data_IF_932547474259
#
_entry.id   IF_932547474259
#
_cell.length_a   1.000
_cell.length_b   1.000
_cell.length_c   1.000
_cell.angle_alpha   90.00
_cell.angle_beta   90.00
_cell.angle_gamma   90.00
#
_symmetry.space_group_name_H-M   'P 1'
#
loop_
_entity.id
_entity.type
_entity.pdbx_description
1 polymer ?
#
# COMPACT_ATOMS: atom_id res chain seq x y z
N UNK A 1 -1.07 16.35 -15.68
CA UNK A 1 -0.28 16.38 -14.10
C UNK A 1 -1.06 15.27 -13.24
N UNK A 2 -0.37 15.18 -12.34
CA UNK A 2 -1.36 13.63 -11.45
C UNK A 2 -1.99 14.56 -10.39
N UNK A 3 -3.22 14.43 -10.31
CA UNK A 3 -4.30 14.41 -9.52
C UNK A 3 -4.66 13.46 -8.84
N UNK A 4 -5.12 13.36 -7.21
CA UNK A 4 -5.81 12.67 -6.11
C UNK A 4 -6.30 13.41 -5.81
N UNK A 5 -7.73 12.85 -5.85
CA UNK A 5 -9.35 13.23 -5.03
C UNK A 5 -9.62 12.00 -4.17
N UNK A 6 -9.96 11.64 -2.86
CA UNK A 6 -10.03 10.82 -2.16
C UNK A 6 -10.85 11.15 -0.83
N UNK A 7 -11.25 10.30 -0.22
CA UNK A 7 -11.75 10.02 0.92
C UNK A 7 -11.07 9.50 2.42
N UNK A 8 -10.41 9.61 3.57
CA UNK A 8 -9.87 8.74 4.22
C UNK A 8 -10.48 8.14 5.59
N UNK A 9 -10.18 7.02 6.28
CA UNK A 9 -10.32 6.74 6.83
C UNK A 9 -11.16 7.59 8.47
N UNK A 10 -10.61 8.46 8.24
CA UNK A 10 -11.24 9.59 9.55
C UNK A 10 -12.63 10.31 9.73
N UNK A 11 -12.64 10.14 8.32
CA UNK A 11 -14.72 10.37 7.80
C UNK A 11 -15.39 9.17 8.64
N UNK A 12 -16.72 9.49 8.82
CA UNK A 12 -17.37 8.84 9.20
C UNK A 12 -17.87 7.78 8.21
N UNK A 13 -18.52 6.30 8.64
CA UNK A 13 -18.76 4.56 8.45
C UNK A 13 -19.64 5.08 6.71
N UNK A 14 -20.51 6.14 7.60
CA UNK A 14 -21.50 6.18 6.19
C UNK A 14 -21.69 7.03 5.00
N UNK A 15 -20.97 7.61 5.39
CA UNK A 15 -20.26 8.68 4.34
C UNK A 15 -19.11 7.98 3.51
N UNK A 16 -18.07 7.25 4.12
CA UNK A 16 -17.37 6.38 3.01
C UNK A 16 -18.46 5.13 2.19
N UNK A 17 -18.74 4.88 3.19
CA UNK A 17 -19.81 3.52 2.59
C UNK A 17 -20.69 4.55 1.32
N UNK A 18 -21.05 5.54 1.08
CA UNK A 18 -21.92 5.98 0.29
C UNK A 18 -20.89 6.49 -0.91
N UNK A 19 -19.57 6.98 -0.77
CA UNK A 19 -18.25 7.16 -1.86
C UNK A 19 -17.79 6.26 -2.07
N UNK A 20 -18.22 4.72 -1.62
CA UNK A 20 -16.87 3.84 -1.46
C UNK A 20 -17.71 3.59 -3.09
N UNK A 21 -16.87 2.64 -4.08
CA UNK A 21 -16.76 1.75 -5.35
C UNK A 21 -16.95 0.42 -5.25
N UNK A 22 -18.21 0.09 -5.49
CA UNK A 22 -18.63 -1.62 -5.54
C UNK A 22 -17.54 -2.15 -6.88
N UNK A 23 -16.99 -3.50 -6.54
CA UNK A 23 -16.72 -4.27 -7.60
C UNK A 23 -16.69 -4.38 -9.23
N UNK A 24 -18.78 -4.22 -8.94
CA UNK A 24 -19.45 -4.44 -10.48
C UNK A 24 -19.38 -3.64 -10.32
N UNK A 25 -19.54 -2.33 -10.20
CA UNK A 25 -19.24 -0.95 -10.97
C UNK A 25 -18.24 -0.28 -11.17
N UNK A 26 -17.12 -1.01 -10.60
CA UNK A 26 -15.70 -0.35 -11.01
C UNK A 26 -15.23 0.00 -11.99
N UNK A 27 -15.22 -1.02 -12.91
CA UNK A 27 -14.94 -1.55 -14.79
C UNK A 27 -15.28 -0.26 -15.42
N UNK A 28 -16.80 -0.05 -15.13
CA UNK A 28 -17.48 0.87 -15.70
C UNK A 28 -16.71 2.52 -15.26
N UNK A 29 -16.83 2.60 -14.39
CA UNK A 29 -16.59 4.09 -13.51
C UNK A 29 -15.08 4.04 -13.80
N UNK A 30 -13.98 3.43 -14.27
CA UNK A 30 -12.47 3.53 -14.39
C UNK A 30 -12.51 4.12 -16.10
N UNK A 31 -13.99 3.14 -16.60
CA UNK A 31 -13.69 3.45 -18.70
C UNK A 31 -13.88 4.82 -18.77
N UNK A 32 -15.11 5.38 -17.85
CA UNK A 32 -16.26 6.50 -18.27
C UNK A 32 -14.59 7.97 -17.84
N UNK A 33 -14.20 7.58 -16.11
CA UNK A 33 -13.15 8.50 -16.01
C UNK A 33 -12.01 8.70 -16.97
N UNK A 34 -11.87 7.25 -17.47
CA UNK A 34 -10.37 7.65 -18.85
C UNK A 34 -11.30 8.16 -20.01
N UNK A 35 -12.39 8.88 -20.11
CA UNK A 35 -12.90 9.82 -21.16
C UNK A 35 -12.06 11.09 -20.99
N UNK A 36 -11.75 11.72 -20.10
CA UNK A 36 -11.34 12.78 -19.83
C UNK A 36 -10.10 13.30 -18.71
N UNK A 37 -8.89 11.89 -18.76
CA UNK A 37 -8.38 12.07 -18.16
C UNK A 37 -7.62 10.91 -18.64
N UNK A 38 -5.96 11.15 -18.86
CA UNK A 38 -5.00 10.46 -19.68
C UNK A 38 -4.67 9.13 -19.33
N UNK A 39 -5.05 9.21 -17.69
CA UNK A 39 -4.50 7.81 -17.18
C UNK A 39 -4.73 7.68 -15.80
N UNK A 40 -5.82 6.72 -15.21
CA UNK A 40 -6.71 7.15 -13.85
C UNK A 40 -6.56 5.26 -13.55
N UNK A 41 -6.48 5.57 -12.06
CA UNK A 41 -6.41 4.02 -11.27
C UNK A 41 -7.52 4.76 -10.42
N UNK A 42 -8.24 3.81 -9.42
CA UNK A 42 -8.98 3.88 -8.59
C UNK A 42 -8.63 2.97 -7.30
N UNK A 43 -8.55 3.12 -6.00
CA UNK A 43 -8.85 2.47 -4.88
C UNK A 43 -9.55 2.97 -4.04
N UNK A 44 -10.40 1.71 -4.02
CA UNK A 44 -11.34 1.34 -2.95
C UNK A 44 -11.57 0.62 -2.49
N UNK A 45 -11.82 1.05 -0.91
CA UNK A 45 -11.48 -0.47 0.34
C UNK A 45 -12.89 0.53 1.46
N UNK A 46 -12.86 -0.90 2.47
CA UNK A 46 -13.21 -0.29 3.70
C UNK A 46 -13.10 0.75 4.41
N UNK A 47 -12.03 1.71 3.96
CA UNK A 47 -11.20 2.61 4.39
C UNK A 47 -11.03 3.86 3.56
N UNK A 48 -10.73 3.77 2.53
CA UNK A 48 -10.70 4.50 1.79
C UNK A 48 -11.28 4.64 0.42
N UNK A 49 -11.43 5.68 -0.59
CA UNK A 49 -11.97 5.78 -1.89
C UNK A 49 -10.76 6.82 -1.95
N UNK A 50 -9.76 6.46 -2.88
CA UNK A 50 -9.08 7.37 -3.82
C UNK A 50 -9.23 7.75 -5.48
N UNK A 51 -8.91 8.36 -6.03
CA UNK A 51 -9.46 8.05 -7.78
C UNK A 51 -7.84 9.30 -8.28
N UNK A 52 -6.97 8.20 -8.74
CA UNK A 52 -5.58 8.93 -9.16
C UNK A 52 -6.06 8.88 -10.73
N UNK A 53 -5.51 10.57 -11.03
CA UNK A 53 -5.79 10.83 -12.23
C UNK A 53 -4.85 11.84 -12.77
N UNK A 54 -3.88 11.59 -14.22
CA UNK A 54 -3.43 12.00 -15.06
C UNK A 54 -4.22 13.00 -15.84
N UNK A 55 -4.41 13.89 -15.71
CA UNK A 55 -5.88 15.18 -16.31
C UNK A 55 -5.05 16.73 -16.64
N UNK A 56 -5.00 17.18 -17.31
CA UNK A 56 -4.79 19.20 -18.42
C UNK A 56 -6.05 19.42 -17.67
N UNK A 57 -7.08 18.82 -16.78
CA UNK A 57 -8.09 19.79 -16.93
C UNK A 57 -8.16 20.61 -15.52
N UNK A 58 -8.38 21.84 -15.27
CA UNK A 58 -8.15 22.40 -14.09
C UNK A 58 -8.86 21.40 -12.53
N UNK A 59 -8.99 22.34 -11.57
CA UNK A 59 -8.92 21.40 -10.23
C UNK A 59 -10.90 21.58 -10.41
N UNK A 60 -11.36 22.51 -10.31
CA UNK A 60 -12.53 22.69 -10.07
C UNK A 60 -13.54 21.79 -11.29
N UNK A 61 -12.77 22.10 -12.35
CA UNK A 61 -13.30 21.45 -13.62
C UNK A 61 -13.70 19.97 -13.04
N UNK A 62 -12.33 19.14 -12.57
CA UNK A 62 -11.86 17.66 -12.66
C UNK A 62 -12.49 17.53 -11.80
N UNK A 63 -12.94 18.10 -10.46
CA UNK A 63 -13.41 17.56 -9.18
C UNK A 63 -15.09 17.18 -9.58
N UNK A 64 -15.59 18.49 -10.14
CA UNK A 64 -17.39 18.49 -10.84
C UNK A 64 -17.39 17.06 -12.03
N UNK A 65 -16.23 16.93 -12.48
CA UNK A 65 -16.46 15.47 -13.66
C UNK A 65 -16.47 13.97 -12.76
N UNK A 66 -15.79 14.22 -11.90
CA UNK A 66 -15.58 12.71 -10.70
C UNK A 66 -16.37 12.96 -10.21
N UNK A 67 -17.02 13.87 -9.82
CA UNK A 67 -18.02 13.94 -8.81
C UNK A 67 -19.63 13.78 -9.39
N UNK A 68 -19.59 13.77 -10.63
CA UNK A 68 -20.79 13.51 -11.52
C UNK A 68 -20.68 11.67 -11.81
N UNK A 69 -19.61 11.45 -12.39
CA UNK A 69 -19.10 10.29 -13.52
C UNK A 69 -18.91 9.29 -12.08
N UNK A 70 -18.58 9.57 -10.68
CA UNK A 70 -18.77 8.54 -9.97
C UNK A 70 -20.65 8.67 -8.83
N UNK A 71 -21.01 9.48 -9.43
CA UNK A 71 -22.16 9.62 -9.11
C UNK A 71 -22.55 10.00 -7.57
N UNK A 72 -21.05 10.85 -6.76
CA UNK A 72 -21.05 11.06 -5.11
C UNK A 72 -22.46 12.25 -4.90
N UNK A 73 -22.58 11.91 -4.10
CA UNK A 73 -23.23 13.53 -3.78
C UNK A 73 -22.78 14.68 -3.09
N UNK A 74 -23.26 15.30 -3.56
CA UNK A 74 -22.54 16.73 -3.60
C UNK A 74 -22.49 17.42 -2.42
N UNK A 75 -23.43 17.08 -1.55
CA UNK A 75 -22.96 17.43 -0.24
C UNK A 75 -21.89 16.96 0.96
N UNK A 76 -21.35 15.93 0.29
CA UNK A 76 -20.06 15.05 0.57
C UNK A 76 -18.96 15.83 -0.11
N UNK A 77 -19.36 16.97 -0.73
CA UNK A 77 -17.54 17.57 -1.59
C UNK A 77 -16.80 17.76 -0.03
N UNK A 78 -17.21 18.53 1.12
CA UNK A 78 -16.78 18.88 2.19
C UNK A 78 -15.56 18.06 3.04
N UNK A 79 -16.03 16.83 2.80
CA UNK A 79 -15.13 15.65 3.18
C UNK A 79 -14.22 14.72 2.50
N UNK A 80 -14.32 15.17 1.00
CA UNK A 80 -12.90 15.10 0.50
C UNK A 80 -12.08 16.24 0.22
N UNK A 81 -10.99 15.06 0.43
CA UNK A 81 -9.05 15.65 0.26
C UNK A 81 -8.96 15.74 -1.12
N UNK A 82 -8.55 17.06 -1.85
CA UNK A 82 -7.62 17.07 -3.34
C UNK A 82 -6.66 17.22 -2.57
N UNK A 83 -5.51 16.52 -3.49
CA UNK A 83 -4.06 17.32 -3.70
C UNK A 83 -3.39 17.06 -5.49
N UNK A 84 -2.45 17.28 -5.27
CA UNK A 84 -1.57 17.29 -7.08
C UNK A 84 -0.37 17.52 -6.82
N UNK A 85 0.23 16.54 -8.12
CA UNK A 85 1.72 16.66 -8.44
C UNK A 85 2.75 15.86 -7.21
N UNK A 86 3.34 16.65 -6.81
CA UNK A 86 4.10 16.25 -5.77
C UNK A 86 3.41 15.56 -4.48
N UNK A 87 2.77 15.98 -4.30
CA UNK A 87 1.49 15.57 -3.16
C UNK A 87 1.00 14.23 -2.95
N UNK A 88 0.23 14.26 -4.04
CA UNK A 88 -0.72 13.62 -4.90
C UNK A 88 0.44 12.09 -4.63
N UNK A 89 1.73 12.22 -5.15
CA UNK A 89 2.70 11.10 -5.20
C UNK A 89 3.17 10.48 -4.10
N UNK A 90 3.44 11.64 -3.23
CA UNK A 90 3.80 11.62 -1.85
C UNK A 90 2.80 10.56 -0.83
N UNK A 91 1.80 11.27 -1.23
CA UNK A 91 0.44 10.44 -0.41
C UNK A 91 0.39 9.23 -0.89
N UNK A 92 0.69 8.61 -1.97
CA UNK A 92 0.53 6.65 -2.60
C UNK A 92 1.69 6.39 -2.19
N UNK A 93 2.72 7.12 -2.00
CA UNK A 93 3.71 6.01 -1.10
C UNK A 93 3.87 5.87 0.10
N UNK A 94 3.36 6.87 1.35
CA UNK A 94 2.77 6.77 2.35
C UNK A 94 1.38 5.71 2.65
N UNK A 95 0.37 5.89 1.33
CA UNK A 95 -0.15 4.59 1.83
C UNK A 95 -0.03 3.15 1.41
N UNK A 96 0.93 3.36 0.18
CA UNK A 96 1.52 1.83 0.11
C UNK A 96 2.58 1.04 1.28
N UNK A 97 2.57 1.89 2.17
CA UNK A 97 3.97 1.70 3.71
C UNK A 97 2.93 1.57 4.85
N UNK A 98 1.38 2.12 4.58
CA UNK A 98 0.59 1.64 5.30
C UNK A 98 0.32 2.87 6.23
N UNK A 99 0.85 4.11 6.20
CA UNK A 99 0.81 4.87 7.03
C UNK A 99 -0.96 6.06 7.62
N UNK A 100 -1.06 5.84 6.51
CA UNK A 100 -2.93 5.91 6.17
C UNK A 100 -4.21 4.86 6.40
N UNK A 101 -3.46 3.87 7.01
CA UNK A 101 -4.25 2.92 7.29
C UNK A 101 -4.71 3.26 8.73
N UNK A 102 -6.10 2.22 9.38
CA UNK A 102 -6.55 2.13 10.06
C UNK A 102 -5.53 1.72 11.24
N UNK A 103 -5.17 0.50 10.75
CA UNK A 103 -3.59 -0.13 11.37
C UNK A 103 -2.58 -0.15 10.80
N UNK A 104 -1.85 0.98 11.62
CA UNK A 104 -0.47 1.60 10.63
C UNK A 104 0.56 0.13 10.23
N UNK A 105 0.78 0.40 9.31
CA UNK A 105 1.64 -0.60 8.51
C UNK A 105 1.18 -2.19 8.25
N UNK A 106 -0.53 -2.08 8.20
CA UNK A 106 -0.80 -3.34 7.44
C UNK A 106 -0.11 -3.55 6.20
N UNK A 107 -0.50 -4.94 5.95
CA UNK A 107 0.05 -5.50 4.95
C UNK A 107 -1.34 -5.75 3.92
N UNK A 108 -2.42 -5.28 3.77
CA UNK A 108 -3.69 -5.45 3.10
C UNK A 108 -3.33 -4.26 1.88
N UNK A 109 -3.15 -3.14 2.75
CA UNK A 109 -3.04 -2.28 1.89
C UNK A 109 -2.24 -2.19 0.44
N UNK A 110 -1.30 -2.92 1.07
CA UNK A 110 0.06 -3.39 -0.57
C UNK A 110 -0.74 -4.28 -1.66
N UNK A 111 -1.64 -4.67 -1.07
CA UNK A 111 -2.13 -5.74 -2.00
C UNK A 111 -3.69 -5.15 -2.74
N UNK A 112 -3.76 -4.33 -2.19
CA UNK A 112 -5.48 -3.44 -2.75
C UNK A 112 -4.79 -2.75 -3.50
N UNK A 113 -3.67 -1.75 -3.22
CA UNK A 113 -2.92 -0.87 -4.29
C UNK A 113 -2.66 -1.51 -5.84
N UNK A 114 -1.74 -2.74 -5.30
CA UNK A 114 -1.26 -3.91 -6.21
C UNK A 114 -2.63 -4.35 -7.19
N UNK A 115 -3.95 -4.71 -6.78
CA UNK A 115 -4.99 -5.44 -7.27
C UNK A 115 -5.52 -4.10 -8.20
N UNK A 116 -5.73 -2.69 -7.74
CA UNK A 116 -6.15 -1.47 -7.97
C UNK A 116 -4.92 -0.78 -9.36
N UNK A 117 -4.11 -1.57 -8.99
CA UNK A 117 -3.25 -1.14 -10.05
C UNK A 117 -3.37 -2.02 -11.68
N UNK A 118 -3.47 -3.21 -11.78
CA UNK A 118 -3.57 -4.33 -12.05
C UNK A 118 -5.01 -4.14 -12.88
N UNK A 119 -5.76 -3.43 -12.34
CA UNK A 119 -7.18 -3.59 -13.00
C UNK A 119 -7.31 -2.69 -13.93
N UNK A 120 -6.53 -1.11 -13.89
CA UNK A 120 -6.26 -0.46 -14.24
C UNK A 120 -5.13 -0.51 -15.59
N UNK A 121 -4.94 -1.41 -15.48
CA UNK A 121 -3.73 -1.97 -16.40
C UNK A 121 -4.59 -3.05 -17.46
N UNK A 122 -5.29 -3.56 -16.95
CA UNK A 122 -6.17 -4.52 -17.64
C UNK A 122 -7.15 -3.79 -19.00
N UNK A 123 -7.57 -2.60 -18.22
CA UNK A 123 -8.26 -1.87 -19.35
C UNK A 123 -7.34 -0.65 -20.41
N UNK A 124 -6.00 -0.69 -19.77
CA UNK A 124 -5.37 0.15 -20.89
C UNK A 124 -5.43 2.02 -20.35
N UNK A 125 -5.92 1.63 -19.19
CA UNK A 125 -5.91 3.21 -18.72
C UNK A 125 -4.88 3.70 -18.11
N UNK A 126 -3.79 3.24 -17.67
CA UNK A 126 -2.68 3.59 -17.16
C UNK A 126 -1.03 3.48 -18.30
N UNK A 127 -0.23 3.87 -18.79
CA UNK A 127 1.01 4.31 -19.66
C UNK A 127 2.07 4.87 -19.55
N UNK A 128 1.95 5.61 -18.60
CA UNK A 128 2.88 6.75 -18.28
C UNK A 128 3.59 6.71 -17.05
N UNK A 129 3.14 8.30 -16.52
CA UNK A 129 3.09 8.72 -15.32
C UNK A 129 2.72 8.06 -13.80
N UNK A 130 1.00 7.53 -14.17
CA UNK A 130 0.58 7.00 -13.63
C UNK A 130 1.53 5.53 -12.59
N UNK A 131 1.72 4.87 -14.35
CA UNK A 131 1.68 3.46 -14.33
C UNK A 131 3.71 3.75 -13.51
N UNK A 132 4.28 4.40 -14.00
CA UNK A 132 5.73 4.46 -13.13
C UNK A 132 5.22 4.75 -11.07
N UNK A 133 4.30 5.85 -11.15
CA UNK A 133 4.21 5.97 -9.74
C UNK A 133 3.65 4.69 -9.05
N UNK A 134 3.04 4.18 -9.83
CA UNK A 134 2.69 2.72 -8.89
C UNK A 134 3.07 1.60 -8.90
N UNK A 135 3.30 1.48 -10.02
CA UNK A 135 5.12 0.29 -9.56
C UNK A 135 5.98 0.96 -8.71
N UNK A 136 6.57 2.03 -8.84
CA UNK A 136 7.41 2.61 -7.44
C UNK A 136 6.92 2.86 -6.27
N UNK A 137 5.36 2.94 -5.98
CA UNK A 137 4.96 3.09 -4.43
C UNK A 137 4.54 1.09 -4.39
N UNK A 138 4.06 0.61 -5.42
CA UNK A 138 4.47 -1.27 -4.97
C UNK A 138 5.55 -1.54 -4.43
N UNK A 139 6.67 -1.11 -5.24
CA UNK A 139 8.06 -1.91 -4.60
C UNK A 139 8.83 -1.18 -3.54
N UNK A 140 8.19 0.07 -3.21
CA UNK A 140 8.54 0.89 -2.03
C UNK A 140 7.85 0.45 -0.89
N UNK A 141 6.30 0.10 -0.97
CA UNK A 141 5.53 -1.16 0.10
C UNK A 141 6.61 -2.24 0.35
N UNK A 142 6.46 -3.12 -0.62
CA UNK A 142 7.39 -4.19 -0.68
C UNK A 142 8.77 -3.99 0.43
N UNK A 143 10.02 -2.97 -0.23
CA UNK A 143 10.76 -2.74 0.81
C UNK A 143 10.74 -2.16 1.98
N UNK A 144 9.30 -1.41 2.16
CA UNK A 144 9.18 -0.74 3.51
C UNK A 144 8.90 -2.05 4.49
N UNK A 145 8.17 -3.46 3.84
CA UNK A 145 7.37 -4.19 4.59
C UNK A 145 8.58 -5.05 4.78
N UNK A 146 9.46 -5.22 4.03
CA UNK A 146 10.52 -5.84 4.80
C UNK A 146 11.49 -5.61 5.55
N UNK A 147 12.14 -4.48 5.39
CA UNK A 147 12.88 -3.47 5.74
C UNK A 147 12.42 -3.40 7.45
N UNK A 148 10.99 -2.87 8.07
CA UNK A 148 10.35 -2.86 9.25
C UNK A 148 10.22 -4.01 9.98
N UNK A 149 9.83 -5.20 9.14
CA UNK A 149 8.87 -6.43 9.72
C UNK A 149 7.67 -6.14 10.78
N UNK A 150 7.37 -4.86 10.32
CA UNK A 150 5.65 -4.98 11.23
C UNK A 150 4.89 -5.85 11.18
N UNK A 151 4.92 -6.75 10.11
CA UNK A 151 3.87 -7.78 10.20
C UNK A 151 4.15 -9.11 11.28
N UNK A 152 5.37 -8.62 11.69
CA UNK A 152 5.76 -9.48 13.05
C UNK A 152 5.24 -8.99 14.43
N UNK A 153 4.85 -7.79 14.23
CA UNK A 153 4.45 -7.14 15.57
C UNK A 153 2.73 -7.31 15.71
N UNK A 154 2.17 -7.44 16.89
CA UNK A 154 0.80 -7.99 17.30
C UNK A 154 -0.17 -6.97 16.53
N UNK A 155 -1.47 -6.48 16.21
CA UNK A 155 -2.31 -5.62 16.08
C UNK A 155 -3.86 -6.01 16.62
N UNK A 156 -3.90 -6.72 17.12
CA UNK A 156 -5.28 -7.07 18.19
C UNK A 156 -4.87 -7.91 19.04
N UNK A 157 -5.81 -7.94 20.03
CA UNK A 157 -6.04 -8.44 21.16
C UNK A 157 -5.49 -10.22 20.72
N UNK A 158 -6.25 -10.55 19.89
CA UNK A 158 -6.37 -11.74 19.95
C UNK A 158 -4.55 -12.87 19.52
N UNK A 159 -3.96 -11.26 18.40
CA UNK A 159 -2.31 -11.93 18.36
C UNK A 159 -1.64 -11.22 19.34
N UNK A 160 -1.95 -10.37 20.54
CA UNK A 160 -1.39 -10.25 21.59
C UNK A 160 -1.23 -11.06 22.29
N UNK A 161 -2.69 -12.06 22.57
CA UNK A 161 -2.61 -13.19 23.69
C UNK A 161 -1.64 -14.15 23.06
N UNK A 162 -1.65 -14.80 21.50
CA UNK A 162 -1.35 -15.94 21.18
C UNK A 162 -0.03 -15.98 21.45
N UNK A 163 0.76 -14.07 20.51
CA UNK A 163 2.31 -13.99 20.52
C UNK A 163 2.82 -14.21 21.76
N UNK A 164 2.18 -13.67 22.84
CA UNK A 164 2.63 -13.86 24.11
C UNK A 164 2.85 -15.10 24.72
N UNK A 165 1.84 -15.68 24.28
CA UNK A 165 1.84 -17.09 24.75
C UNK A 165 3.03 -18.08 23.97
N UNK A 166 3.35 -17.95 22.64
CA UNK A 166 4.22 -17.95 22.20
C UNK A 166 5.72 -17.77 22.00
N UNK A 167 5.73 -16.65 22.53
CA UNK A 167 6.99 -16.06 23.12
C UNK A 167 7.48 -16.91 24.67
N UNK A 168 6.54 -17.04 25.70
CA UNK A 168 6.82 -17.93 26.33
C UNK A 168 6.78 -19.42 26.43
N UNK A 169 7.15 -19.59 24.73
CA UNK A 169 7.56 -21.15 24.96
C UNK A 169 6.03 -22.07 25.36
N UNK A 170 4.95 -21.12 25.34
CA UNK A 170 3.98 -22.23 25.53
C UNK A 170 3.53 -22.92 24.39
N UNK A 171 2.90 -24.21 24.22
CA UNK A 171 3.06 -25.04 23.21
C UNK A 171 1.38 -25.34 23.36
N UNK A 172 0.67 -25.71 24.26
CA UNK A 172 -0.35 -26.53 24.38
C UNK A 172 -1.56 -25.47 24.58
N UNK A 173 -2.89 -25.27 23.68
CA UNK A 173 -3.85 -23.79 23.93
C UNK A 173 -5.12 -24.75 23.86
N UNK A 174 -5.77 -24.04 25.08
CA UNK A 174 -7.23 -23.99 25.19
C UNK A 174 -7.73 -22.78 25.19
N UNK A 175 -8.85 -23.24 24.22
CA UNK A 175 -9.92 -21.80 23.28
C UNK A 175 -10.87 -21.84 23.70
N UNK A 176 -11.73 -21.22 24.93
CA UNK A 176 -12.84 -20.94 25.42
C UNK A 176 -13.62 -20.54 24.52
N UNK A 177 -14.37 -21.23 23.98
CA UNK A 177 -15.67 -20.21 22.67
C UNK A 177 -15.05 -20.68 21.43
N UNK A 178 -16.37 -20.25 20.20
CA UNK A 178 -16.07 -20.54 18.80
C UNK A 178 -16.63 -19.20 17.95
N UNK A 179 -16.66 -17.49 18.48
CA UNK A 179 -16.89 -16.49 17.75
C UNK A 179 -15.66 -16.05 17.42
N UNK A 180 -16.12 -14.42 16.85
CA UNK A 180 -14.84 -13.73 16.22
C UNK A 180 -13.79 -14.11 16.93
N UNK A 181 -13.84 -13.84 17.85
CA UNK A 181 -12.25 -13.51 18.82
C UNK A 181 -11.49 -14.50 18.37
N UNK A 182 -11.99 -15.77 18.63
CA UNK A 182 -11.68 -17.26 19.14
C UNK A 182 -10.95 -17.53 17.51
N UNK A 183 -12.06 -17.43 16.27
CA UNK A 183 -11.79 -17.70 14.49
C UNK A 183 -9.94 -16.73 14.72
N UNK A 184 -10.08 -15.72 15.02
CA UNK A 184 -9.01 -15.13 15.43
C UNK A 184 -7.72 -15.79 15.89
N UNK A 185 -7.83 -16.11 17.06
CA UNK A 185 -6.78 -16.57 18.17
C UNK A 185 -6.69 -17.84 17.19
N UNK A 186 -7.49 -19.11 17.00
CA UNK A 186 -7.00 -19.74 16.07
C UNK A 186 -6.51 -19.73 14.81
N UNK A 187 -6.96 -18.85 14.31
CA UNK A 187 -6.04 -18.46 12.53
C UNK A 187 -4.32 -18.12 12.82
N UNK A 188 -4.04 -17.61 14.56
CA UNK A 188 -2.56 -16.86 14.47
C UNK A 188 -2.18 -18.12 15.07
N UNK A 189 -2.80 -19.39 16.26
CA UNK A 189 -2.31 -20.57 16.35
C UNK A 189 -1.78 -21.34 15.31
N UNK A 190 -2.65 -21.52 13.93
CA UNK A 190 -2.67 -22.16 12.48
C UNK A 190 -1.46 -21.72 12.00
N UNK A 191 -1.23 -20.72 12.26
CA UNK A 191 -0.06 -20.05 11.55
C UNK A 191 1.31 -20.03 11.74
N UNK A 192 1.05 -20.63 13.35
CA UNK A 192 2.45 -20.93 13.88
C UNK A 192 2.57 -22.26 14.34
N UNK A 193 2.03 -23.27 13.42
CA UNK A 193 1.98 -24.79 14.25
C UNK A 193 3.21 -25.68 14.38
N UNK A 194 4.07 -24.88 13.86
CA UNK A 194 5.53 -26.00 14.22
C UNK A 194 5.97 -25.50 15.32
N UNK A 195 5.73 -24.28 16.52
CA UNK A 195 5.63 -23.85 17.52
C UNK A 195 4.44 -24.14 18.31
N UNK A 196 3.19 -25.28 18.34
CA UNK A 196 1.74 -25.26 18.70
C UNK A 196 1.66 -26.76 18.85
N UNK A 197 1.99 -27.31 19.88
CA UNK A 197 1.77 -28.81 20.25
C UNK A 197 0.17 -29.46 20.50
N UNK A 198 -0.65 -29.04 20.58
CA UNK A 198 -1.77 -28.75 20.56
C UNK A 198 -3.13 -28.12 20.49
N UNK A 199 -3.88 -28.21 20.49
CA UNK A 199 -5.26 -26.94 20.15
C UNK A 199 -6.50 -27.65 20.29
N UNK A 200 -7.13 -27.34 22.24
CA UNK A 200 -8.23 -27.85 22.51
C UNK A 200 -9.47 -26.24 22.46
N UNK A 201 -10.44 -26.82 21.71
CA UNK A 201 -11.57 -25.83 21.51
C UNK A 201 -12.46 -26.08 22.37
N UNK A 202 -12.74 -25.90 23.17
CA UNK A 202 -13.95 -25.95 24.18
C UNK A 202 -15.50 -25.29 23.72
N UNK A 203 -16.63 -25.88 23.30
CA UNK A 203 -17.76 -24.96 22.61
C UNK A 203 -19.29 -25.08 23.50
N UNK A 204 -19.96 -24.48 23.11
CA UNK A 204 -21.59 -25.27 23.91
C UNK A 204 -22.21 -25.73 23.22
N UNK A 205 -22.04 -25.92 21.42
CA UNK A 205 -22.59 -26.38 20.81
C UNK A 205 -21.70 -27.63 19.71
N UNK A 206 -21.72 -28.54 19.88
CA UNK A 206 -20.61 -29.28 18.71
C UNK A 206 -20.82 -29.72 17.69
N UNK A 207 -22.28 -30.14 18.07
CA UNK A 207 -22.77 -30.44 16.08
C UNK A 207 -22.92 -28.75 15.06
N UNK A 208 -23.23 -27.64 15.86
CA UNK A 208 -23.05 -26.69 14.78
C UNK A 208 -21.43 -25.69 14.82
N UNK A 209 -20.80 -26.36 15.49
CA UNK A 209 -19.17 -26.04 15.19
C UNK A 209 -18.39 -26.96 14.16
N UNK A 210 -18.96 -27.93 14.51
CA UNK A 210 -18.62 -29.09 13.41
C UNK A 210 -19.12 -28.55 11.93
N UNK A 211 -19.99 -28.22 11.77
CA UNK A 211 -20.51 -27.96 10.52
C UNK A 211 -19.72 -26.37 10.07
N UNK A 212 -19.26 -25.52 10.76
CA UNK A 212 -18.45 -24.21 9.96
C UNK A 212 -17.68 -24.78 9.01
N UNK A 213 -17.70 -23.48 8.04
CA UNK A 213 -16.63 -23.62 7.45
C UNK A 213 -15.11 -23.29 8.13
N UNK A 214 -14.83 -23.09 8.75
CA UNK A 214 -13.25 -22.64 9.68
C UNK A 214 -13.30 -24.13 10.05
N UNK A 215 -13.62 -25.16 10.03
CA UNK A 215 -14.06 -27.04 10.57
C UNK A 215 -13.46 -27.75 9.33
N UNK A 216 -14.49 -27.57 8.48
CA UNK A 216 -14.50 -27.99 6.88
C UNK A 216 -12.87 -27.52 6.49
N UNK A 217 -12.54 -26.62 6.71
CA UNK A 217 -11.33 -26.00 5.80
C UNK A 217 -10.01 -26.56 6.54
N UNK A 218 -10.06 -27.30 8.30
CA UNK A 218 -8.83 -27.73 8.76
C UNK A 218 -8.54 -28.92 8.93
N UNK A 219 -10.12 -29.69 8.31
CA UNK A 219 -10.17 -30.92 8.91
C UNK A 219 -9.10 -31.95 9.21
N UNK A 220 -8.21 -31.90 8.20
CA UNK A 220 -7.01 -32.34 8.76
C UNK A 220 -6.21 -32.53 9.95
N UNK A 221 -6.49 -30.92 10.39
CA UNK A 221 -5.67 -31.14 11.46
C UNK A 221 -6.35 -31.45 12.78
N UNK A 222 -7.71 -31.95 12.62
CA UNK A 222 -8.93 -32.55 13.53
C UNK A 222 -8.55 -34.23 13.22
N UNK A 223 -8.28 -34.91 12.04
CA UNK A 223 -8.04 -36.19 11.82
C UNK A 223 -6.34 -36.30 12.09
N UNK A 224 -5.78 -35.59 12.39
CA UNK A 224 -4.52 -35.42 12.80
C UNK A 224 -4.01 -35.89 14.31
N UNK A 225 -5.31 -35.06 15.32
CA UNK A 225 -5.55 -34.90 16.54
C UNK A 225 -4.74 -33.70 16.85
N UNK A 226 -4.35 -32.77 16.39
CA UNK A 226 -3.90 -31.78 16.37
C UNK A 226 -4.42 -30.59 16.96
N UNK A 227 -6.25 -30.15 16.26
CA UNK A 227 -7.43 -29.37 17.10
C UNK A 227 -7.94 -30.65 17.28
N UNK A 228 -8.33 -30.55 18.73
CA UNK A 228 -9.31 -31.42 19.97
C UNK A 228 -10.79 -30.55 19.85
N UNK A 229 -12.06 -30.96 19.32
CA UNK A 229 -13.10 -29.84 20.06
C UNK A 229 -13.71 -30.83 20.82
N UNK A 230 -14.21 -29.83 21.54
CA UNK A 230 -14.81 -30.86 22.75
C UNK A 230 -15.62 -29.70 23.43
N UNK A 231 -16.77 -30.49 24.45
CA UNK A 231 -17.60 -29.76 25.15
C UNK A 231 -17.46 -28.39 26.00
N UNK A 232 -17.60 -27.74 26.27
CA UNK A 232 -17.59 -26.48 27.51
C UNK A 232 -17.62 -27.07 28.37
N UNK A 233 -18.86 -27.95 29.06
CA UNK A 233 -19.10 -28.64 30.56
C UNK A 233 -17.90 -29.73 30.33
N UNK A 234 -16.99 -30.30 29.59
CA UNK A 234 -15.95 -30.85 29.78
C UNK A 234 -14.63 -30.36 29.85
N UNK A 235 -14.29 -28.81 29.63
CA UNK A 235 -12.70 -28.71 28.96
C UNK A 235 -12.36 -28.81 30.52
N UNK A 236 -12.55 -28.96 31.12
CA UNK A 236 -11.58 -28.89 32.83
C UNK A 236 -11.16 -30.09 32.93
N UNK A 237 -11.41 -30.73 32.10
CA UNK A 237 -10.45 -32.72 32.08
C UNK A 237 -9.31 -32.34 31.21
N UNK A 238 -8.75 -30.87 30.58
CA UNK A 238 -8.11 -30.72 29.61
C UNK A 238 -7.20 -29.61 30.33
N UNK A 239 -7.69 -29.24 31.47
CA UNK A 239 -6.57 -27.84 31.88
C UNK A 239 -5.43 -28.39 32.48
N UNK A 240 -4.90 -30.21 32.91
CA UNK A 240 -3.47 -30.42 33.00
C UNK A 240 -2.80 -30.47 31.91
N UNK A 241 -3.56 -31.01 30.83
CA UNK A 241 -3.29 -31.30 29.30
C UNK A 241 -2.39 -29.55 28.63
N UNK A 242 -3.19 -28.48 29.14
CA UNK A 242 -2.77 -27.24 28.48
C UNK A 242 -2.08 -26.55 29.07
N UNK A 243 -1.09 -25.27 28.86
CA UNK A 243 -0.22 -24.44 29.30
C UNK A 243 -0.74 -23.16 28.67
N UNK A 244 -1.74 -22.56 28.37
CA UNK A 244 -2.84 -21.53 27.93
C UNK A 244 -3.84 -21.63 27.79
N UNK A 245 -4.60 -21.04 28.11
CA UNK A 245 -5.83 -20.66 28.47
C UNK A 245 -6.51 -19.37 27.39
N UNK A 246 -7.28 -19.12 26.63
CA UNK A 246 -7.81 -18.25 26.18
C UNK A 246 -9.59 -18.01 26.15
N UNK A 247 -10.07 -17.07 26.60
CA UNK A 247 -11.34 -17.10 26.96
C UNK A 247 -11.87 -16.13 25.97
N UNK A 248 -12.73 -16.51 25.09
CA UNK A 248 -13.47 -15.70 24.00
C UNK A 248 -15.23 -15.83 23.53
N UNK A 249 -15.64 -15.98 25.02
CA UNK A 249 -17.23 -16.40 25.09
C UNK A 249 -17.79 -15.50 25.46
N UNK A 250 -19.06 -15.06 25.31
CA UNK A 250 -20.19 -14.22 25.66
C UNK A 250 -20.56 -14.35 26.74
N UNK A 251 -20.09 -15.82 27.38
CA UNK A 251 -20.68 -16.06 28.65
C UNK A 251 -21.41 -14.99 30.10
N UNK A 252 -22.56 -14.97 30.35
CA UNK A 252 -22.60 -13.65 31.11
C UNK A 252 -22.49 -14.40 32.80
N UNK A 253 -21.36 -15.34 32.90
CA UNK A 253 -21.49 -15.95 34.14
C UNK A 253 -19.90 -16.40 33.69
N UNK A 254 -19.18 -16.15 34.76
CA UNK A 254 -17.13 -16.92 34.82
C UNK A 254 -17.67 -18.00 34.60
N UNK A 255 -16.59 -18.92 33.31
CA UNK A 255 -16.78 -19.92 32.33
C UNK A 255 -15.47 -21.18 33.31
N UNK A 256 -14.31 -19.95 33.76
CA UNK A 256 -13.09 -20.60 34.20
C UNK A 256 -12.83 -20.51 35.75
N UNK A 257 -12.97 -21.43 36.75
CA UNK A 257 -13.28 -20.74 38.40
C UNK A 257 -11.99 -21.30 39.15
N UNK A 258 -11.70 -20.64 39.90
CA UNK A 258 -10.45 -20.99 40.56
C UNK A 258 -10.37 -22.32 41.52
N UNK A 259 -11.14 -22.87 41.65
CA UNK A 259 -11.28 -24.15 42.21
C UNK A 259 -11.31 -25.20 41.18
N UNK A 260 -11.06 -24.65 39.65
CA UNK A 260 -11.01 -26.24 38.85
C UNK A 260 -9.24 -25.88 38.39
N UNK A 261 -9.37 -25.34 38.50
CA UNK A 261 -7.76 -24.53 37.81
C UNK A 261 -6.53 -25.70 38.76
N UNK A 262 -5.63 -26.23 37.80
CA UNK A 262 -4.35 -26.75 38.50
C UNK A 262 -3.51 -25.93 38.63
N UNK A 263 -2.56 -26.34 40.11
CA UNK A 263 -1.61 -25.64 40.38
C UNK A 263 -0.10 -25.68 39.86
N UNK A 264 -0.35 -25.22 38.48
CA UNK A 264 0.94 -25.31 37.46
C UNK A 264 0.87 -24.16 36.48
N UNK A 265 2.09 -23.90 36.04
CA UNK A 265 2.01 -22.63 35.01
C UNK A 265 1.55 -22.64 34.46
N UNK A 266 0.01 -21.80 34.09
CA UNK A 266 -0.78 -21.53 33.64
C UNK A 266 -0.60 -20.17 33.20
N UNK A 267 -0.62 -19.79 31.61
CA UNK A 267 -0.88 -18.93 31.12
C UNK A 267 -2.67 -18.31 30.54
N UNK A 268 -3.78 -17.49 31.24
CA UNK A 268 -4.93 -17.02 31.48
C UNK A 268 -4.99 -15.73 30.05
N UNK A 269 -5.80 -16.10 28.85
CA UNK A 269 -5.94 -14.68 28.66
C UNK A 269 -7.52 -14.98 28.44
N UNK A 270 -8.14 -13.55 29.26
CA UNK A 270 -9.45 -13.13 29.17
C UNK A 270 -10.05 -12.14 28.24
N UNK A 271 -10.26 -12.25 26.91
CA UNK A 271 -10.80 -11.71 26.04
C UNK A 271 -12.56 -11.37 25.88
N UNK A 272 -13.22 -11.76 26.72
CA UNK A 272 -14.02 -11.49 26.73
C UNK A 272 -15.10 -10.83 27.54
N UNK A 273 -16.24 -9.95 27.23
CA UNK A 273 -16.63 -9.53 27.96
C UNK A 273 -18.38 -9.87 27.90
N UNK A 274 -18.97 -10.07 28.70
CA UNK A 274 -18.41 -9.98 30.54
C UNK A 274 -17.11 -10.59 30.52
N UNK A 275 -16.63 -10.72 31.96
CA UNK A 275 -14.79 -11.07 32.30
C UNK A 275 -15.88 -13.01 32.43
N UNK A 276 -14.94 -13.60 31.80
CA UNK A 276 -15.42 -15.12 32.19
C UNK A 276 -14.25 -15.89 32.94
N UNK A 277 -13.33 -15.16 33.53
CA UNK A 277 -12.00 -15.47 34.29
C UNK A 277 -12.94 -14.88 35.87
N UNK A 278 -13.05 -15.74 36.75
CA UNK A 278 -13.15 -15.61 38.12
C UNK A 278 -12.25 -14.92 38.62
N UNK A 279 -12.35 -13.76 39.39
CA UNK A 279 -11.63 -12.65 39.69
C UNK A 279 -10.25 -13.06 40.87
N UNK A 280 -10.85 -14.40 41.10
CA UNK A 280 -10.16 -14.90 42.39
C UNK A 280 -8.83 -15.85 41.76
N UNK A 281 -8.96 -15.96 40.23
CA UNK A 281 -7.44 -16.92 39.50
C UNK A 281 -6.56 -15.93 39.39
N UNK A 282 -6.04 -14.31 39.68
CA UNK A 282 -5.22 -13.48 39.37
C UNK A 282 -4.63 -13.93 41.01
N UNK A 283 -4.97 -14.32 41.97
CA UNK A 283 -4.23 -14.44 43.38
C UNK A 283 -3.76 -16.34 43.44
N UNK A 284 -3.46 -16.56 42.72
CA UNK A 284 -2.81 -18.33 42.17
C UNK A 284 -1.44 -18.39 41.66
N UNK A 285 -0.44 -18.04 42.64
CA UNK A 285 0.85 -17.57 42.57
C UNK A 285 1.58 -18.12 41.08
N UNK A 286 0.90 -19.42 40.41
CA UNK A 286 1.55 -20.42 39.67
C UNK A 286 0.67 -20.07 38.55
N UNK A 287 -0.35 -18.92 38.41
CA UNK A 287 -1.29 -18.21 37.03
C UNK A 287 -1.04 -17.09 36.96
N UNK A 288 -0.03 -16.97 35.85
CA UNK A 288 -0.70 -15.60 35.14
C UNK A 288 -1.87 -15.19 34.18
N UNK A 289 -2.60 -13.99 34.44
CA UNK A 289 -3.99 -13.47 34.09
C UNK A 289 -4.06 -12.37 33.85
N UNK A 290 -4.02 -12.37 31.94
CA UNK A 290 -4.07 -11.48 31.27
C UNK A 290 -5.34 -11.06 31.22
N UNK A 291 -6.04 -9.78 31.63
CA UNK A 291 -7.75 -9.61 31.52
C UNK A 291 -7.68 -8.39 29.90
N UNK A 292 -8.54 -8.23 29.44
CA UNK A 292 -9.12 -7.01 28.64
C UNK A 292 -7.96 -5.72 28.30
N UNK A 293 -8.24 -5.25 29.90
CA UNK A 293 -7.40 -3.93 30.10
C UNK A 293 -5.68 -4.05 29.88
N UNK A 294 -5.32 -4.97 30.31
CA UNK A 294 -3.64 -5.55 30.73
C UNK A 294 -3.47 -5.16 29.42
N UNK A 295 -4.29 -5.94 28.46
CA UNK A 295 -3.85 -6.15 26.61
C UNK A 295 -4.05 -5.03 26.20
N UNK A 296 -5.36 -3.93 26.24
CA UNK A 296 -5.31 -2.85 26.12
C UNK A 296 -4.26 -1.75 26.06
N UNK A 297 -3.44 -1.70 27.91
CA UNK A 297 -2.11 -1.01 27.66
C UNK A 297 -0.80 -1.78 26.64
N UNK A 298 -1.00 -3.15 26.14
CA UNK A 298 -0.27 -3.84 25.47
C UNK A 298 -0.44 -3.11 24.06
N UNK A 299 -1.48 -3.12 24.01
CA UNK A 299 -2.04 -2.40 22.44
C UNK A 299 -1.60 -1.34 22.02
N UNK A 300 -1.59 -0.47 23.00
CA UNK A 300 -1.19 0.93 22.98
C UNK A 300 0.33 0.87 23.18
N UNK A 301 1.03 0.29 23.41
CA UNK A 301 2.60 0.26 23.78
C UNK A 301 2.97 -0.27 21.87
N UNK A 302 2.01 -1.18 21.79
CA UNK A 302 2.88 -1.75 20.11
C UNK A 302 1.97 -0.55 19.16
N UNK A 303 1.57 -0.05 19.20
CA UNK A 303 0.77 1.15 18.55
C UNK A 303 1.89 2.24 18.42
N UNK A 304 2.04 2.49 19.90
CA UNK A 304 3.70 3.63 19.99
C UNK A 304 4.56 2.78 18.93
N UNK A 305 5.17 2.00 19.35
CA UNK A 305 6.11 1.28 19.13
C UNK A 305 6.35 0.96 17.18
N UNK A 306 5.42 0.72 16.83
CA UNK A 306 4.29 0.76 15.13
C UNK A 306 5.05 1.74 14.74
N UNK A 307 4.34 3.34 15.11
CA UNK A 307 4.69 4.77 14.83
C UNK A 307 6.28 4.69 14.73
N UNK A 308 6.82 4.97 16.01
CA UNK A 308 8.26 4.97 15.79
C UNK A 308 9.04 4.38 15.00
N UNK A 309 8.77 2.94 14.70
CA UNK A 309 9.33 1.73 13.30
C UNK A 309 9.24 2.87 12.31
N UNK A 310 7.80 3.02 11.89
CA UNK A 310 7.52 3.25 10.84
C UNK A 310 8.22 4.74 10.39
N UNK A 311 8.28 5.33 11.20
CA UNK A 311 8.86 6.82 10.94
C UNK A 311 10.66 6.87 11.13
N UNK A 312 10.82 6.31 11.92
CA UNK A 312 12.50 5.69 11.51
C UNK A 312 12.94 5.25 10.02
N UNK A 313 11.79 4.66 9.45
CA UNK A 313 11.90 4.26 8.08
C UNK A 313 11.64 4.98 7.04
N UNK A 314 10.91 6.25 7.34
CA UNK A 314 10.54 7.15 6.05
C UNK A 314 11.78 7.33 5.23
N UNK A 315 12.92 7.58 5.61
CA UNK A 315 13.85 7.32 4.51
C UNK A 315 13.59 6.33 3.11
N UNK A 316 12.82 5.30 3.38
CA UNK A 316 12.82 4.42 1.93
C UNK A 316 11.46 4.93 1.11
N UNK A 317 10.57 6.06 2.02
CA UNK A 317 9.58 6.51 0.84
C UNK A 317 10.52 7.52 0.05
N UNK A 318 11.36 7.95 0.46
CA UNK A 318 12.05 9.48 -0.09
C UNK A 318 13.05 9.03 -1.22
N UNK A 319 13.83 8.02 -0.68
CA UNK A 319 14.26 6.79 -1.90
C UNK A 319 13.26 6.97 -3.21
N UNK A 320 12.00 6.41 -3.37
CA UNK A 320 11.18 6.11 -4.41
C UNK A 320 10.66 7.36 -4.88
N UNK A 321 10.32 8.64 -3.87
CA UNK A 321 9.75 9.81 -4.32
C UNK A 321 10.85 10.24 -5.55
N UNK A 322 12.12 10.30 -5.07
CA UNK A 322 13.06 10.83 -5.63
C UNK A 322 13.84 10.02 -6.98
N UNK A 323 13.15 8.77 -7.07
CA UNK A 323 13.22 8.08 -8.70
C UNK A 323 12.18 8.23 -9.00
N UNK A 324 11.33 8.60 -8.53
CA UNK A 324 9.86 8.90 -9.33
C UNK A 324 10.50 10.71 -10.00
N UNK A 325 10.70 11.70 -9.37
CA UNK A 325 10.81 12.83 -9.51
C UNK A 325 11.89 12.42 -10.54
N UNK A 326 13.54 12.19 -10.50
CA UNK A 326 14.42 11.28 -11.73
C UNK A 326 13.38 11.35 -12.97
N UNK A 327 12.25 10.37 -12.69
CA UNK A 327 11.71 9.52 -14.00
C UNK A 327 10.72 10.92 -14.66
N UNK A 328 10.63 11.97 -13.70
CA UNK A 328 9.51 12.68 -14.27
C UNK A 328 10.83 14.15 -15.34
N UNK A 329 11.95 14.33 -14.35
CA UNK A 329 12.99 15.17 -15.05
C UNK A 329 13.47 14.24 -16.02
N UNK A 330 13.81 13.22 -16.45
CA UNK A 330 14.28 12.84 -17.50
C UNK A 330 12.67 12.95 -18.69
N UNK A 331 11.67 12.52 -18.03
CA UNK A 331 10.62 12.64 -19.08
C UNK A 331 10.69 14.04 -20.36
N UNK A 332 10.57 15.00 -19.30
CA UNK A 332 11.09 16.21 -19.97
C UNK A 332 12.16 16.59 -20.90
N UNK A 333 12.95 16.14 -20.33
CA UNK A 333 14.48 16.18 -21.30
C UNK A 333 13.99 15.38 -22.58
N UNK A 334 14.13 14.04 -22.67
CA UNK A 334 13.29 12.86 -23.40
C UNK A 334 12.49 13.63 -24.76
N UNK A 335 11.25 14.51 -24.35
CA UNK A 335 10.35 15.02 -25.36
C UNK A 335 11.27 16.63 -25.89
N UNK A 336 11.99 17.06 -25.44
CA UNK A 336 12.59 17.41 -26.12
C UNK A 336 14.52 17.20 -26.58
N UNK A 337 14.65 15.77 -26.52
CA UNK A 337 15.62 15.40 -27.49
C UNK A 337 14.92 14.54 -28.76
N UNK A 338 14.15 14.21 -28.59
CA UNK A 338 13.29 13.37 -29.80
C UNK A 338 12.49 15.15 -30.85
N UNK A 339 12.55 15.81 -30.10
CA UNK A 339 12.27 17.19 -30.79
C UNK A 339 13.81 17.66 -31.27
N UNK A 340 14.74 17.79 -31.06
CA UNK A 340 15.77 17.96 -31.55
C UNK A 340 16.09 16.80 -32.69
N UNK A 341 15.72 15.93 -32.74
CA UNK A 341 16.26 14.74 -33.70
C UNK A 341 15.24 14.93 -35.16
N UNK A 342 13.95 15.47 -34.52
CA UNK A 342 13.23 15.53 -35.62
C UNK A 342 13.27 16.99 -36.53
N UNK A 343 14.17 18.08 -36.14
CA UNK A 343 14.72 19.16 -35.97
C UNK A 343 16.18 18.50 -37.43
N UNK A 344 17.19 17.97 -36.73
CA UNK A 344 17.84 17.48 -37.33
C UNK A 344 17.71 16.94 -38.61
N UNK A 345 16.46 15.55 -38.68
CA UNK A 345 16.14 15.30 -39.96
C UNK A 345 15.42 16.30 -40.78
N UNK A 346 14.66 17.34 -40.49
CA UNK A 346 14.15 18.35 -41.43
C UNK A 346 15.22 19.14 -42.14
N UNK A 347 16.73 19.46 -41.15
CA UNK A 347 17.66 20.03 -41.70
C UNK A 347 18.37 19.14 -43.32
N UNK A 348 18.81 18.00 -42.61
CA UNK A 348 19.20 17.01 -43.59
C UNK A 348 18.37 16.61 -44.64
N UNK A 349 17.32 16.48 -44.61
CA UNK A 349 15.90 16.54 -45.75
C UNK A 349 15.74 17.58 -46.94
N UNK A 350 15.78 18.81 -46.08
CA UNK A 350 16.09 20.16 -47.01
C UNK A 350 17.19 20.45 -47.97
N UNK A 351 18.75 19.96 -47.01
CA UNK A 351 19.44 19.80 -47.99
C UNK A 351 19.41 19.01 -48.83
N UNK A 352 19.04 17.51 -48.84
CA UNK A 352 19.04 16.20 -49.58
C UNK A 352 18.23 16.91 -50.92
N UNK A 353 16.94 17.58 -50.61
CA UNK A 353 16.27 18.09 -51.77
C UNK A 353 17.42 18.79 -52.82
N UNK A 354 17.53 20.22 -51.71
CA UNK A 354 18.73 21.25 -52.54
C UNK A 354 19.66 20.32 -53.26
N UNK A 355 20.47 19.15 -52.74
CA UNK A 355 21.05 18.74 -54.20
C UNK A 355 20.40 17.47 -55.07
N UNK A 356 19.05 17.13 -54.71
CA UNK A 356 18.72 16.37 -55.96
C UNK A 356 18.40 17.54 -56.95
N UNK A 357 17.88 18.59 -56.93
CA UNK A 357 17.81 19.67 -57.90
C UNK A 357 19.00 20.10 -58.53
N UNK A 358 20.40 19.79 -58.14
CA UNK A 358 21.24 20.65 -58.50
C UNK A 358 22.34 19.66 -58.92
N UNK A 359 21.64 18.50 -58.63
CA UNK A 359 23.21 17.07 -59.03
C UNK A 359 23.89 16.64 -60.40
N UNK A 360 22.78 17.83 -60.94
CA UNK A 360 23.43 17.46 -62.69
C UNK A 360 24.00 18.74 -62.78
N UNK A 361 24.39 19.72 -61.96
CA UNK A 361 25.24 20.77 -61.99
C UNK A 361 26.82 20.13 -62.74
N UNK A 362 27.88 20.60 -63.20
CA UNK A 362 29.53 20.70 -63.51
C UNK A 362 29.86 20.66 -62.25
N UNK A 363 29.59 20.72 -61.60
CA UNK A 363 30.74 20.85 -59.79
C UNK A 363 29.64 20.33 -58.56
N UNK A 364 29.72 18.86 -58.73
CA UNK A 364 29.25 18.19 -57.87
C UNK A 364 29.53 18.24 -56.41
N UNK A 365 31.42 18.04 -56.54
CA UNK A 365 31.82 18.06 -55.17
C UNK A 365 31.97 19.76 -54.06
N UNK A 366 31.67 20.67 -55.16
CA UNK A 366 31.88 22.07 -54.33
C UNK A 366 30.46 22.39 -53.85
N UNK A 367 29.37 21.61 -54.52
CA UNK A 367 28.03 21.73 -54.35
C UNK A 367 27.60 20.82 -53.15
N UNK A 368 28.23 19.24 -52.81
CA UNK A 368 28.53 18.83 -51.18
C UNK A 368 29.07 19.49 -50.44
N UNK A 369 30.07 20.04 -50.59
CA UNK A 369 30.84 21.07 -49.76
C UNK A 369 30.53 21.69 -49.26
N UNK A 370 29.53 22.94 -50.21
CA UNK A 370 28.64 23.99 -49.96
C UNK A 370 27.27 23.69 -49.01
N UNK A 371 26.93 22.28 -49.30
CA UNK A 371 25.65 21.73 -48.44
C UNK A 371 26.23 21.33 -47.40
N UNK A 372 27.07 20.78 -47.11
CA UNK A 372 27.55 19.88 -46.07
C UNK A 372 28.22 21.60 -44.75
N UNK A 373 28.77 22.57 -45.07
CA UNK A 373 28.43 23.83 -44.56
C UNK A 373 27.97 24.64 -44.54
N UNK A 374 26.69 24.34 -44.65
CA UNK A 374 25.79 25.10 -44.79
C UNK A 374 24.42 24.77 -43.59
N UNK A 375 24.40 23.33 -43.65
CA UNK A 375 24.03 22.00 -42.31
C UNK A 375 25.07 22.66 -41.20
N UNK A 376 25.98 22.43 -41.22
CA UNK A 376 26.82 23.00 -39.78
C UNK A 376 26.57 24.16 -39.62
N UNK A 377 26.70 25.23 -40.22
CA UNK A 377 26.24 26.64 -40.02
C UNK A 377 24.88 26.93 -39.22
N UNK A 378 23.58 26.07 -40.29
CA UNK A 378 22.72 25.98 -39.61
C UNK A 378 22.60 25.80 -37.89
N UNK A 379 23.35 24.65 -37.45
CA UNK A 379 23.56 24.65 -35.66
C UNK A 379 24.09 25.85 -35.15
N UNK A 380 25.37 25.70 -36.10
CA UNK A 380 26.07 27.00 -34.92
C UNK A 380 25.86 28.22 -34.99
N UNK A 381 25.24 28.95 -35.86
CA UNK A 381 24.36 29.97 -35.61
C UNK A 381 23.60 29.89 -34.69
N UNK A 382 22.34 28.99 -34.60
CA UNK A 382 20.90 28.94 -33.32
C UNK A 382 21.80 29.01 -31.90
N UNK A 383 23.20 28.01 -32.19
CA UNK A 383 24.30 28.28 -30.60
C UNK A 383 24.47 29.70 -30.39
N UNK A 384 25.06 30.11 -31.53
CA UNK A 384 25.62 32.04 -31.18
C UNK A 384 23.81 32.41 -31.12
N UNK A 385 23.46 32.73 -31.47
CA UNK A 385 22.02 33.50 -31.29
C UNK A 385 22.08 33.04 -29.44
N UNK A 386 21.61 31.35 -28.90
CA UNK A 386 21.14 31.11 -27.38
C UNK A 386 22.37 31.82 -26.67
N UNK A 387 23.82 31.78 -27.12
CA UNK A 387 24.83 32.42 -26.11
C UNK A 387 24.25 33.64 -26.13
N UNK A 388 24.18 34.62 -26.64
CA UNK A 388 24.09 36.02 -26.79
C UNK A 388 22.80 36.19 -25.61
N UNK A 389 21.69 35.36 -26.06
CA UNK A 389 20.28 35.73 -25.65
C UNK A 389 20.47 35.20 -23.96
N UNK A 390 21.48 34.45 -23.54
CA UNK A 390 21.49 34.09 -22.58
C UNK A 390 22.47 34.99 -21.53
N UNK A 391 23.48 35.46 -21.99
CA UNK A 391 24.76 36.52 -21.81
C UNK A 391 23.42 37.81 -21.50
N UNK A 392 22.55 38.22 -21.74
CA UNK A 392 22.14 39.21 -21.67
C UNK A 392 21.39 38.98 -20.66
N UNK A 393 20.78 37.15 -20.60
CA UNK A 393 19.76 37.14 -19.21
C UNK A 393 21.09 36.78 -17.75
N UNK A 394 22.20 37.42 -17.95
CA UNK A 394 22.73 37.23 -16.93
C UNK A 394 23.69 35.78 -16.99
N UNK A 395 23.04 35.00 -17.58
CA UNK A 395 23.41 33.45 -17.63
C UNK A 395 24.69 32.53 -18.48
N UNK A 396 25.80 33.82 -18.62
CA UNK A 396 26.67 33.64 -19.12
C UNK A 396 27.32 32.61 -19.24
N UNK A 397 28.02 32.24 -18.47
CA UNK A 397 29.23 30.75 -17.80
C UNK A 397 28.42 29.91 -17.70
N UNK A 398 27.07 29.23 -17.44
CA UNK A 398 26.23 28.30 -17.86
C UNK A 398 26.21 28.20 -19.27
N UNK A 399 25.97 29.42 -20.01
CA UNK A 399 25.52 29.09 -21.44
C UNK A 399 27.22 28.30 -22.17
N UNK A 400 28.16 29.21 -22.05
CA UNK A 400 29.42 28.98 -22.31
C UNK A 400 29.94 27.53 -21.94
N UNK A 401 29.44 27.30 -20.83
CA UNK A 401 30.18 25.79 -20.12
C UNK A 401 29.37 24.83 -20.89
N UNK A 402 27.77 24.85 -21.03
CA UNK A 402 27.25 24.16 -22.24
C UNK A 402 27.90 24.31 -23.48
N UNK A 403 28.06 24.70 -24.02
CA UNK A 403 28.82 25.37 -25.34
C UNK A 403 29.96 24.73 -25.66
N UNK A 404 30.86 24.44 -24.83
CA UNK A 404 31.79 24.27 -24.72
C UNK A 404 32.11 22.15 -24.48
N UNK A 405 31.01 22.12 -23.93
CA UNK A 405 30.77 20.09 -23.95
C UNK A 405 30.10 20.05 -25.03
N UNK A 406 29.58 20.80 -25.81
CA UNK A 406 28.83 20.49 -27.18
C UNK A 406 29.43 20.53 -28.41
N UNK A 407 30.37 21.30 -28.38
CA UNK A 407 31.56 21.81 -29.39
C UNK A 407 32.77 21.26 -29.54
N UNK A 408 33.26 21.10 -28.06
CA UNK A 408 34.79 21.39 -27.34
C UNK A 408 35.12 22.23 -26.98
N UNK A 409 36.41 22.17 -26.22
CA UNK A 409 36.96 23.70 -26.04
C UNK A 409 37.84 24.63 -27.48
N UNK A 410 36.85 25.57 -28.05
CA UNK A 410 37.50 26.12 -28.88
C UNK A 410 38.85 26.94 -28.49
N UNK A 411 39.64 26.30 -28.55
CA UNK A 411 41.71 26.67 -28.28
C UNK A 411 41.93 27.72 -29.45
#
# INVERSE_FOLDING_TARGET
MIHLIGIGKDVDLAIRSALSIDSFSLKDKLLLLGEFSEEVVIISTCNRTEVYLNSSLSEENLLNKVFTTLNWPTEYKSFIFYCNGKTAASHLFEVSCGFHSKILGEDQILGQIRSAYEDSCSLQLVKDDLMKLFQLAIACGKEFKTTTMLYKMPVSYSSIAVKKALSENKKNFLIVGFGNMAILCLNYLLSNLKSVDSIYIAVRNLTKTLETDFVKSNMEHLESGKIKIVSLDLMRNYYDEVDTIICCTASPTPVVLEKDLPKKDLLIFDLSLPINVEASVKNIEAITLYNIDVLHLMDEENKALRKEVMENHRTVIYKYLNKFYEYQKFKKINSKIISLKVIGNQVSEKRYKVYENKKNTKDNSTLVKTLLQSTSNSYINKAIEVLKEETYKGNEEIALSIIEKIFGSCE
#
